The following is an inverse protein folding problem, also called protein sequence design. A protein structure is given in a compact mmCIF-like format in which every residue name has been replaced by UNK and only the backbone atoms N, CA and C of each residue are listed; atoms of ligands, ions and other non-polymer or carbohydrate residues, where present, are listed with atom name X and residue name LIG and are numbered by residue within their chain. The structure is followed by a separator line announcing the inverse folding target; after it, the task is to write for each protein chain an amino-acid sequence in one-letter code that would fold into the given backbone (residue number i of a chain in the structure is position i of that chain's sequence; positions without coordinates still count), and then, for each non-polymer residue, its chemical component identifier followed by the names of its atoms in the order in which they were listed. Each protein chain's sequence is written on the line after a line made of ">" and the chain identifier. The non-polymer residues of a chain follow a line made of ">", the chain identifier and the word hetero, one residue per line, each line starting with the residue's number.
data_IF_469834753990
#
_entry.id   IF_469834753990
#
_cell.length_a   1.000
_cell.length_b   1.000
_cell.length_c   1.000
_cell.angle_alpha   90.00
_cell.angle_beta   90.00
_cell.angle_gamma   90.00
#
_symmetry.space_group_name_H-M   'P 1'
#
loop_
_entity.id
_entity.type
_entity.pdbx_description
1 polymer ?
#
# COMPACT_ATOMS: atom_id res chain seq x y z
N UNK A 1 -50.73 15.08 -11.83
CA UNK A 1 -50.43 14.55 -10.22
C UNK A 1 -48.74 13.88 -10.32
N UNK A 2 -48.86 12.83 -11.13
CA UNK A 2 -47.41 11.82 -10.95
C UNK A 2 -46.00 12.67 -11.69
N UNK A 3 -46.36 14.35 -11.73
CA UNK A 3 -44.83 14.33 -11.75
C UNK A 3 -44.33 15.03 -10.73
N UNK A 4 -44.56 15.39 -9.79
CA UNK A 4 -44.07 15.56 -8.23
C UNK A 4 -43.23 14.80 -7.29
N UNK A 5 -43.60 13.66 -7.55
CA UNK A 5 -42.93 12.52 -6.67
C UNK A 5 -41.46 12.68 -6.97
N UNK A 6 -41.06 12.25 -8.46
CA UNK A 6 -39.52 11.63 -8.95
C UNK A 6 -38.69 12.80 -8.51
N UNK A 7 -38.55 14.26 -8.15
CA UNK A 7 -37.64 15.15 -8.20
C UNK A 7 -38.00 14.87 -6.40
N UNK A 8 -38.41 14.68 -5.90
CA UNK A 8 -38.78 14.39 -4.35
C UNK A 8 -37.74 13.28 -3.95
N UNK A 9 -38.60 12.40 -4.47
CA UNK A 9 -37.56 10.80 -4.53
C UNK A 9 -36.05 10.86 -4.76
N UNK A 10 -35.85 11.27 -6.01
CA UNK A 10 -34.42 11.42 -6.55
C UNK A 10 -33.08 12.29 -5.52
N UNK A 11 -34.15 13.21 -4.89
CA UNK A 11 -33.46 14.17 -3.95
C UNK A 11 -33.21 13.59 -3.15
N UNK A 12 -34.07 12.77 -2.37
CA UNK A 12 -33.78 11.80 -0.89
C UNK A 12 -32.61 10.87 -1.45
N UNK A 13 -32.57 10.22 -2.70
CA UNK A 13 -31.09 9.53 -3.00
C UNK A 13 -30.33 10.37 -2.86
N UNK A 14 -30.06 11.17 -3.24
CA UNK A 14 -29.00 12.10 -3.42
C UNK A 14 -28.35 12.39 -1.50
N UNK A 15 -29.20 12.57 -1.10
CA UNK A 15 -29.15 12.68 0.56
C UNK A 15 -28.56 11.70 1.19
N UNK A 16 -29.74 10.34 0.80
CA UNK A 16 -29.02 9.20 1.21
C UNK A 16 -27.77 8.68 0.89
N UNK A 17 -27.40 8.67 -0.32
CA UNK A 17 -25.65 8.73 -0.85
C UNK A 17 -24.69 9.67 -0.55
N UNK A 18 -25.24 10.97 -0.19
CA UNK A 18 -23.78 11.73 0.97
C UNK A 18 -23.67 11.33 2.41
N UNK A 19 -24.45 10.33 2.62
CA UNK A 19 -24.81 10.19 4.29
C UNK A 19 -24.60 8.58 4.87
N UNK A 20 -23.61 8.62 5.89
CA UNK A 20 -23.37 7.09 6.31
C UNK A 20 -24.79 6.64 7.15
N UNK A 21 -26.17 6.40 6.48
CA UNK A 21 -27.53 5.93 7.22
C UNK A 21 -27.67 3.95 6.65
N UNK A 22 -27.89 3.56 8.02
CA UNK A 22 -27.93 2.03 7.56
C UNK A 22 -29.27 2.06 6.29
N UNK A 23 -28.84 0.73 5.92
CA UNK A 23 -29.96 0.35 4.87
C UNK A 23 -31.11 0.02 5.42
N UNK A 24 -32.19 0.36 6.72
CA UNK A 24 -33.28 0.30 6.90
C UNK A 24 -34.16 -0.52 5.96
N UNK A 25 -35.47 -1.51 6.04
CA UNK A 25 -36.65 -1.72 5.19
C UNK A 25 -36.82 -0.18 5.04
N UNK A 26 -37.38 1.18 5.81
CA UNK A 26 -37.99 2.20 5.31
C UNK A 26 -37.37 2.88 3.86
N UNK A 27 -36.09 2.76 3.95
CA UNK A 27 -34.67 3.51 2.99
C UNK A 27 -34.76 2.34 1.77
N UNK A 28 -35.14 1.23 1.99
CA UNK A 28 -35.61 0.32 0.34
C UNK A 28 -36.49 0.84 -0.18
N UNK A 29 -37.76 1.08 0.89
CA UNK A 29 -38.99 1.31 -0.12
C UNK A 29 -39.00 3.24 0.14
N UNK A 30 -38.39 4.02 0.62
CA UNK A 30 -38.02 5.33 -0.23
C UNK A 30 -37.77 5.09 -1.66
N UNK A 31 -36.24 4.11 -1.52
CA UNK A 31 -35.56 4.24 -3.01
C UNK A 31 -36.55 3.53 -4.09
N UNK A 32 -37.28 2.66 -3.80
CA UNK A 32 -38.50 1.69 -4.67
C UNK A 32 -39.43 2.90 -5.72
N UNK A 33 -39.08 3.79 -4.80
CA UNK A 33 -39.88 4.97 -5.68
C UNK A 33 -39.38 5.99 -6.46
N UNK A 34 -37.97 5.73 -6.13
CA UNK A 34 -37.07 6.91 -6.86
C UNK A 34 -36.38 6.27 -8.36
N UNK A 35 -35.65 7.06 -8.99
CA UNK A 35 -35.21 6.74 -10.09
C UNK A 35 -33.35 6.35 -9.79
N UNK A 36 -33.10 5.18 -9.71
CA UNK A 36 -31.42 5.03 -9.14
C UNK A 36 -30.52 5.83 -10.47
N UNK A 37 -30.75 6.06 -11.48
CA UNK A 37 -29.99 6.89 -12.45
C UNK A 37 -30.13 7.68 -12.78
N UNK A 38 -31.04 8.63 -11.96
CA UNK A 38 -31.45 10.34 -12.17
C UNK A 38 -30.17 11.07 -12.21
N UNK A 39 -29.87 11.45 -12.56
CA UNK A 39 -28.65 13.11 -12.86
C UNK A 39 -29.17 13.79 -11.66
N UNK A 40 -28.49 14.64 -11.15
CA UNK A 40 -28.97 16.33 -10.90
C UNK A 40 -28.15 17.15 -11.93
N UNK A 41 -28.43 18.21 -11.48
CA UNK A 41 -28.00 19.54 -12.23
C UNK A 41 -26.43 19.39 -12.72
N UNK A 42 -25.17 18.36 -12.33
CA UNK A 42 -23.89 18.12 -12.52
C UNK A 42 -23.90 17.21 -13.60
N UNK A 43 -24.90 16.47 -14.34
CA UNK A 43 -24.71 14.68 -14.21
C UNK A 43 -24.60 13.61 -13.42
N UNK A 44 -24.35 14.18 -12.33
CA UNK A 44 -23.69 13.14 -11.30
C UNK A 44 -25.25 12.29 -10.93
N UNK A 45 -24.81 11.40 -10.70
CA UNK A 45 -25.72 10.36 -10.36
C UNK A 45 -25.47 9.86 -8.77
N UNK A 46 -26.90 9.53 -7.76
CA UNK A 46 -26.57 8.66 -6.54
C UNK A 46 -25.03 8.19 -6.48
N UNK A 47 -25.02 7.32 -7.58
CA UNK A 47 -23.65 6.01 -7.35
C UNK A 47 -22.26 6.84 -7.73
N UNK A 48 -22.28 8.23 -8.43
CA UNK A 48 -20.77 9.32 -8.26
C UNK A 48 -20.88 9.81 -6.80
N UNK A 49 -21.89 10.18 -6.15
CA UNK A 49 -22.49 10.94 -4.66
C UNK A 49 -21.81 9.81 -3.80
N UNK A 50 -22.15 8.34 -3.88
CA UNK A 50 -21.98 7.84 -2.96
C UNK A 50 -20.27 7.42 -2.82
N UNK A 51 -19.70 7.35 -4.13
CA UNK A 51 -18.21 7.01 -4.40
C UNK A 51 -17.58 8.07 -3.81
N UNK A 52 -17.69 9.37 -3.88
CA UNK A 52 -17.23 10.39 -3.29
C UNK A 52 -16.98 10.14 -2.04
N UNK A 53 -18.12 9.85 -1.29
CA UNK A 53 -18.33 9.47 0.29
C UNK A 53 -17.46 8.38 0.59
N UNK A 54 -16.93 7.52 -0.25
CA UNK A 54 -16.21 6.28 -0.10
C UNK A 54 -17.35 5.12 1.00
N UNK A 55 -18.92 5.39 0.70
CA UNK A 55 -20.04 5.07 1.10
C UNK A 55 -20.14 3.34 0.50
N UNK A 56 -19.54 2.27 0.72
CA UNK A 56 -19.33 1.47 0.05
C UNK A 56 -20.80 0.63 0.44
N UNK A 57 -21.19 0.34 1.77
CA UNK A 57 -22.80 -0.07 1.99
C UNK A 57 -23.63 0.24 0.64
N UNK A 58 -23.82 1.70 0.77
CA UNK A 58 -24.75 2.55 -0.31
C UNK A 58 -24.14 2.34 -1.99
N UNK A 59 -22.95 2.00 -2.11
CA UNK A 59 -22.91 1.72 -3.60
C UNK A 59 -23.39 0.53 -3.81
N UNK A 60 -23.14 -1.08 -2.75
CA UNK A 60 -23.36 -2.22 -3.05
C UNK A 60 -24.78 -2.19 -3.27
N UNK A 61 -25.74 -1.25 -2.72
CA UNK A 61 -27.60 -1.11 -2.36
C UNK A 61 -27.71 -0.50 -3.87
N UNK A 62 -27.28 0.57 -4.05
CA UNK A 62 -27.21 0.86 -5.42
C UNK A 62 -27.66 0.29 -6.70
N UNK A 63 -26.30 -0.44 -6.54
CA UNK A 63 -25.15 -1.47 -7.81
C UNK A 63 -27.29 -2.45 -7.94
N UNK A 64 -27.25 -2.74 -6.43
CA UNK A 64 -27.97 -4.33 -6.32
C UNK A 64 -29.85 -3.58 -6.91
N UNK A 65 -29.75 -2.20 -6.64
CA UNK A 65 -31.11 -1.65 -7.46
C UNK A 65 -30.97 -1.20 -8.96
N UNK A 66 -29.79 -1.62 -9.31
CA UNK A 66 -29.58 -1.59 -11.38
C UNK A 66 -29.32 -0.15 -11.41
N UNK A 67 -28.37 0.38 -10.51
CA UNK A 67 -27.41 1.59 -10.65
C UNK A 67 -26.67 1.30 -11.78
N UNK A 68 -25.93 2.09 -12.91
CA UNK A 68 -24.82 2.22 -14.11
C UNK A 68 -23.54 2.78 -13.54
N UNK A 69 -22.68 1.41 -13.37
CA UNK A 69 -21.54 2.06 -12.79
C UNK A 69 -20.76 3.05 -13.90
N UNK A 70 -20.91 3.13 -15.07
CA UNK A 70 -20.18 2.78 -16.28
C UNK A 70 -20.82 4.42 -16.81
N UNK A 71 -21.54 5.10 -16.07
CA UNK A 71 -22.08 6.75 -17.01
C UNK A 71 -21.25 7.52 -16.11
N UNK A 72 -20.94 8.84 -16.93
CA UNK A 72 -20.23 9.73 -16.62
C UNK A 72 -21.20 10.99 -16.36
N UNK A 73 -20.76 11.54 -15.24
CA UNK A 73 -20.86 13.06 -15.23
C UNK A 73 -21.02 13.87 -16.07
N UNK A 74 -20.97 15.36 -15.95
CA UNK A 74 -20.93 16.30 -16.70
C UNK A 74 -19.25 16.80 -16.86
N UNK A 75 -18.34 16.56 -16.05
CA UNK A 75 -17.33 16.51 -16.02
C UNK A 75 -16.51 15.49 -16.81
N UNK A 76 -17.05 14.59 -17.58
CA UNK A 76 -16.55 13.28 -18.00
C UNK A 76 -16.60 11.95 -16.99
N UNK A 77 -16.35 12.50 -15.66
CA UNK A 77 -16.05 11.26 -14.15
C UNK A 77 -17.34 10.09 -14.52
N UNK A 78 -16.81 8.87 -14.26
CA UNK A 78 -17.77 7.70 -13.89
C UNK A 78 -17.41 7.80 -11.97
N UNK A 79 -18.70 7.28 -11.68
CA UNK A 79 -18.50 6.77 -9.89
C UNK A 79 -16.93 6.51 -9.99
N UNK A 80 -15.89 5.56 -10.35
CA UNK A 80 -15.26 5.14 -10.21
C UNK A 80 -13.75 6.26 -10.05
N UNK A 81 -13.76 6.99 -11.27
CA UNK A 81 -13.27 8.07 -11.48
C UNK A 81 -13.24 9.23 -9.86
N UNK A 82 -15.02 9.42 -9.27
CA UNK A 82 -14.95 10.43 -8.47
C UNK A 82 -14.21 9.76 -6.84
N UNK A 83 -14.92 8.15 -6.96
CA UNK A 83 -13.90 7.49 -6.12
C UNK A 83 -12.28 7.88 -6.06
N UNK A 84 -11.56 8.09 -7.06
CA UNK A 84 -10.40 8.05 -7.28
C UNK A 84 -9.77 9.15 -6.61
N UNK A 85 -10.34 10.76 -7.33
CA UNK A 85 -10.30 11.86 -7.14
C UNK A 85 -9.96 12.14 -5.64
N UNK A 86 -10.88 11.78 -4.83
CA UNK A 86 -11.48 11.86 -3.97
C UNK A 86 -10.44 11.60 -2.87
N UNK A 87 -9.80 10.47 -3.15
CA UNK A 87 -8.37 9.85 -2.98
C UNK A 87 -7.19 10.86 -2.84
N UNK A 88 -6.80 10.93 -3.97
CA UNK A 88 -6.20 12.30 -4.41
C UNK A 88 -5.97 13.29 -3.43
N UNK A 89 -7.23 14.10 -3.20
CA UNK A 89 -7.64 15.51 -2.66
C UNK A 89 -7.19 14.91 -0.98
N UNK A 90 -7.62 14.04 -0.64
CA UNK A 90 -7.58 13.58 0.60
C UNK A 90 -5.33 13.59 1.24
N UNK A 91 -4.89 13.06 -0.26
CA UNK A 91 -3.53 12.64 0.43
C UNK A 91 -2.70 13.76 0.02
N UNK A 92 -3.24 14.65 -0.87
CA UNK A 92 -2.58 16.17 -1.07
C UNK A 92 -3.17 17.27 0.30
N UNK A 93 -4.14 16.81 0.65
CA UNK A 93 -4.50 17.76 1.50
C UNK A 93 -3.59 17.56 2.92
N UNK A 94 -3.42 16.49 3.06
CA UNK A 94 -2.71 15.19 4.34
C UNK A 94 -0.69 15.98 4.23
N UNK A 95 -0.54 15.95 3.29
CA UNK A 95 0.63 16.26 3.14
C UNK A 95 1.11 17.84 3.22
N UNK A 96 -0.04 18.31 2.41
CA UNK A 96 0.01 20.15 2.43
C UNK A 96 0.10 20.57 4.25
N UNK A 97 -0.96 19.62 4.57
CA UNK A 97 -1.64 20.77 6.51
C UNK A 97 -0.08 19.91 6.99
N UNK A 98 1.10 19.10 6.86
CA UNK A 98 1.83 18.20 7.30
C UNK A 98 1.28 17.44 8.84
N UNK A 99 0.37 16.68 7.95
CA UNK A 99 -0.29 15.85 9.27
C UNK A 99 0.18 14.04 8.87
N UNK A 100 0.92 13.69 10.04
CA UNK A 100 0.96 12.27 9.77
C UNK A 100 -0.31 11.70 10.13
N UNK A 101 -0.57 11.27 9.08
CA UNK A 101 -1.95 10.73 8.96
C UNK A 101 -2.17 9.24 10.37
N UNK A 102 -2.56 9.85 11.18
CA UNK A 102 -2.98 8.68 12.23
C UNK A 102 -4.23 7.90 12.01
N UNK A 103 -4.89 8.23 11.06
CA UNK A 103 -6.19 7.82 10.60
C UNK A 103 -6.25 7.50 8.92
N UNK A 104 -4.84 7.63 8.36
CA UNK A 104 -5.00 7.20 6.70
C UNK A 104 -5.86 6.18 6.29
N UNK A 105 -7.00 6.66 5.69
CA UNK A 105 -7.88 6.13 5.01
C UNK A 105 -8.52 4.63 5.59
N UNK A 106 -9.65 4.82 5.80
CA UNK A 106 -10.67 3.53 5.79
C UNK A 106 -10.41 2.21 5.06
N UNK A 107 -8.95 1.99 4.42
CA UNK A 107 -8.87 1.20 3.22
C UNK A 107 -9.91 0.02 3.32
N UNK A 108 -10.87 -0.72 4.03
CA UNK A 108 -11.42 -1.16 3.63
C UNK A 108 -12.78 -0.76 3.00
N UNK A 109 -13.55 0.34 3.42
CA UNK A 109 -14.67 0.57 3.14
C UNK A 109 -13.91 1.43 1.55
N UNK A 110 -12.95 1.70 0.84
CA UNK A 110 -12.10 2.78 0.02
C UNK A 110 -12.34 1.38 -1.11
N UNK A 111 -11.32 -0.19 -0.84
CA UNK A 111 -11.06 -1.16 -1.20
C UNK A 111 -12.49 -1.75 -1.73
N UNK A 112 -13.41 -1.90 -0.48
CA UNK A 112 -14.84 -2.37 -1.18
C UNK A 112 -15.89 -1.81 -1.89
N UNK A 113 -15.15 -0.05 -1.42
CA UNK A 113 -16.36 0.71 -2.94
C UNK A 113 -15.40 0.32 -3.88
N UNK A 114 -13.93 0.30 -4.66
CA UNK A 114 -13.58 0.06 -5.33
C UNK A 114 -14.00 -1.20 -6.38
N UNK A 115 -13.58 -2.26 -5.17
CA UNK A 115 -14.22 -3.65 -5.94
C UNK A 115 -15.68 -3.55 -6.75
N UNK A 116 -16.54 -2.90 -6.19
CA UNK A 116 -18.23 -2.81 -6.60
C UNK A 116 -18.30 -1.90 -7.70
N UNK A 117 -17.40 -0.56 -7.34
CA UNK A 117 -17.54 -0.21 -9.23
C UNK A 117 -16.58 -0.40 -10.13
N UNK A 118 -15.57 -1.39 -9.78
CA UNK A 118 -14.04 -1.55 -10.85
C UNK A 118 -15.20 -2.31 -12.12
N UNK A 119 -14.64 -1.93 -13.05
CA UNK A 119 -14.70 -2.13 -14.57
C UNK A 119 -13.75 -3.67 -14.41
N UNK A 120 -14.45 -4.71 -15.94
CA UNK A 120 -14.14 -6.06 -15.76
C UNK A 120 -12.71 -5.92 -15.68
N UNK A 121 -12.51 -5.07 -17.62
CA UNK A 121 -11.03 -4.65 -18.04
C UNK A 121 -9.98 -4.37 -16.98
N UNK A 122 -10.34 -3.57 -16.10
CA UNK A 122 -9.25 -3.04 -14.91
C UNK A 122 -9.02 -4.25 -14.28
N UNK A 123 -10.12 -4.99 -13.70
CA UNK A 123 -9.94 -5.81 -13.24
C UNK A 123 -9.49 -7.34 -13.16
N UNK A 124 -9.44 -7.37 -14.32
CA UNK A 124 -8.16 -8.41 -15.42
C UNK A 124 -7.09 -7.79 -15.82
N UNK A 125 -6.51 -6.81 -15.35
CA UNK A 125 -5.52 -6.25 -15.53
C UNK A 125 -4.74 -5.93 -13.99
N UNK A 126 -5.74 -6.28 -12.91
CA UNK A 126 -4.75 -6.03 -11.49
C UNK A 126 -4.53 -7.56 -11.12
N UNK A 127 -3.31 -7.71 -10.78
CA UNK A 127 -2.40 -8.75 -10.04
C UNK A 127 -3.26 -8.92 -8.72
N UNK A 128 -3.84 -10.30 -8.50
CA UNK A 128 -4.67 -11.03 -6.88
C UNK A 128 -5.97 -9.66 -6.43
N UNK A 129 -6.23 -8.89 -8.32
CA UNK A 129 -7.48 -8.26 -8.48
C UNK A 129 -7.32 -6.57 -7.48
N UNK A 130 -6.02 -6.62 -7.09
CA UNK A 130 -5.79 -5.18 -6.71
C UNK A 130 -4.48 -4.50 -6.94
N UNK A 131 -3.29 -5.29 -7.29
CA UNK A 131 -2.24 -4.97 -7.50
C UNK A 131 -1.75 -4.06 -8.95
N UNK A 132 -1.27 -3.00 -8.97
CA UNK A 132 -1.50 -2.38 -10.48
C UNK A 132 0.26 -3.71 -11.24
N UNK A 133 0.14 -3.72 -12.25
CA UNK A 133 1.26 -4.11 -12.79
C UNK A 133 2.55 -2.83 -13.04
N UNK A 134 2.19 -2.22 -12.93
CA UNK A 134 3.14 -0.97 -12.39
C UNK A 134 3.98 -1.19 -11.58
N UNK A 135 3.26 -1.12 -10.05
CA UNK A 135 3.38 -1.29 -8.97
C UNK A 135 4.26 -2.73 -8.71
N UNK A 136 3.51 -3.51 -9.13
CA UNK A 136 4.45 -4.94 -9.39
C UNK A 136 6.24 -4.92 -9.80
N UNK A 137 5.97 -4.25 -11.37
CA UNK A 137 7.17 -4.41 -12.08
C UNK A 137 8.33 -3.42 -10.72
N UNK A 138 7.60 -2.05 -10.22
CA UNK A 138 8.49 -1.85 -9.39
C UNK A 138 9.03 -2.35 -7.80
N UNK A 139 7.88 -3.18 -7.11
CA UNK A 139 8.44 -4.42 -6.29
C UNK A 139 9.60 -4.91 -6.71
N UNK A 140 9.40 -5.68 -7.77
CA UNK A 140 10.30 -6.44 -8.46
C UNK A 140 11.42 -6.06 -8.22
N UNK A 141 12.00 -4.41 -8.86
CA UNK A 141 12.96 -4.15 -9.14
C UNK A 141 13.73 -3.68 -7.98
N UNK A 142 12.79 -3.08 -6.96
CA UNK A 142 13.06 -2.71 -5.51
C UNK A 142 13.90 -3.93 -5.16
N UNK A 143 12.99 -5.29 -4.84
CA UNK A 143 12.99 -6.53 -4.73
C UNK A 143 14.88 -7.03 -4.70
N UNK A 144 14.97 -7.08 -6.56
CA UNK A 144 15.86 -7.70 -6.84
C UNK A 144 17.44 -6.62 -6.40
N UNK A 145 17.10 -5.28 -6.32
CA UNK A 145 18.24 -4.47 -6.07
C UNK A 145 18.54 -4.95 -4.46
N UNK A 146 17.66 -4.39 -3.68
CA UNK A 146 17.73 -4.90 -1.86
C UNK A 146 18.74 -6.77 -1.69
N UNK A 147 18.19 -7.54 -3.03
CA UNK A 147 18.32 -8.74 -2.78
C UNK A 147 19.70 -9.15 -2.94
N UNK A 148 20.33 -8.28 -3.97
CA UNK A 148 21.70 -8.25 -4.34
C UNK A 148 22.62 -7.41 -3.20
N UNK A 149 22.18 -6.35 -2.55
CA UNK A 149 22.84 -5.33 -1.62
C UNK A 149 23.00 -6.44 -0.42
N UNK A 150 22.08 -7.32 0.21
CA UNK A 150 21.73 -7.62 1.04
C UNK A 150 22.83 -9.27 1.01
N UNK A 151 23.19 -9.71 -0.43
CA UNK A 151 23.71 -10.90 -0.56
C UNK A 151 25.24 -10.56 0.12
N UNK A 152 25.49 -9.08 -0.84
CA UNK A 152 27.26 -8.70 -1.60
C UNK A 152 27.42 -8.68 0.31
N UNK A 153 26.55 -7.97 1.62
CA UNK A 153 26.98 -7.17 2.74
C UNK A 153 27.11 -8.30 3.20
N UNK A 154 25.83 -9.47 3.41
CA UNK A 154 25.93 -10.87 4.06
C UNK A 154 27.32 -11.65 3.98
N UNK A 155 27.88 -11.32 2.81
CA UNK A 155 29.08 -11.59 3.24
C UNK A 155 30.54 -11.10 3.13
N UNK A 156 30.77 -9.52 2.76
CA UNK A 156 31.65 -8.79 2.93
C UNK A 156 31.78 -8.89 4.45
N UNK A 157 30.70 -8.07 5.19
CA UNK A 157 30.88 -7.78 6.83
C UNK A 157 30.97 -8.50 7.55
N UNK A 158 29.77 -9.47 7.54
CA UNK A 158 29.00 -10.77 8.12
C UNK A 158 30.02 -11.57 8.68
N UNK A 159 30.60 -12.00 9.79
CA UNK A 159 32.11 -12.84 10.07
C UNK A 159 30.98 -14.27 10.54
N UNK A 160 31.97 -15.17 10.65
CA UNK A 160 31.56 -16.47 11.47
C UNK A 160 31.69 -16.20 12.83
N UNK A 161 30.81 -16.19 13.52
CA UNK A 161 30.75 -16.50 15.24
C UNK A 161 31.17 -15.05 16.00
N UNK A 162 31.10 -13.88 15.49
CA UNK A 162 31.48 -12.81 15.90
C UNK A 162 30.23 -11.86 15.42
N UNK A 163 29.74 -11.24 16.31
CA UNK A 163 28.50 -9.93 15.82
C UNK A 163 29.20 -8.78 15.34
N UNK A 164 28.83 -8.39 14.09
CA UNK A 164 28.87 -7.15 13.27
C UNK A 164 28.02 -6.08 13.66
N UNK A 165 28.92 -4.85 14.34
CA UNK A 165 28.61 -4.17 15.41
C UNK A 165 27.25 -3.23 14.53
N UNK A 166 26.03 -2.39 15.41
CA UNK A 166 25.03 -1.74 14.84
C UNK A 166 25.70 -0.95 14.03
N UNK A 167 26.98 -0.34 14.37
CA UNK A 167 27.58 1.07 13.39
C UNK A 167 27.84 0.39 12.00
N UNK A 168 28.23 -0.66 12.05
CA UNK A 168 29.07 -1.38 11.15
C UNK A 168 27.93 -2.06 9.94
N UNK A 169 27.09 -2.28 10.21
CA UNK A 169 25.91 -2.72 9.53
C UNK A 169 25.00 -1.51 8.90
N UNK A 170 25.16 -0.04 9.76
CA UNK A 170 24.74 1.11 8.86
C UNK A 170 25.62 2.15 8.13
N UNK A 171 27.26 1.85 8.08
CA UNK A 171 28.15 2.74 7.84
C UNK A 171 28.19 2.58 6.20
N UNK A 172 27.57 1.70 5.21
CA UNK A 172 28.07 1.25 4.24
C UNK A 172 27.46 1.47 2.66
N UNK A 173 27.58 2.40 1.78
CA UNK A 173 26.71 2.50 0.98
C UNK A 173 26.22 0.96 0.48
N UNK A 174 25.40 0.81 -0.64
CA UNK A 174 24.01 0.92 0.15
C UNK A 174 23.37 -0.66 0.41
N UNK A 175 24.06 -1.38 1.37
CA UNK A 175 22.79 -3.05 1.93
C UNK A 175 23.41 -2.66 3.14
N UNK A 176 22.23 -3.45 3.98
CA UNK A 176 22.17 -3.39 5.14
C UNK A 176 21.36 -2.24 5.76
N UNK A 177 21.80 -1.22 4.87
CA UNK A 177 21.26 -0.14 5.36
C UNK A 177 19.33 0.48 6.19
N UNK A 178 18.46 -0.58 5.77
CA UNK A 178 17.74 -0.77 6.42
C UNK A 178 17.22 -1.21 8.19
N UNK A 179 18.02 -1.32 8.38
CA UNK A 179 17.89 -1.31 9.90
C UNK A 179 16.65 -0.58 10.66
N UNK A 180 16.46 0.34 10.12
CA UNK A 180 14.66 0.79 10.32
C UNK A 180 13.78 -0.13 9.92
N UNK A 181 14.06 -0.96 9.27
CA UNK A 181 13.22 -2.18 9.19
C UNK A 181 13.39 -3.32 9.30
N UNK A 182 14.23 -3.34 11.09
CA UNK A 182 14.33 -4.41 11.66
C UNK A 182 13.59 -3.63 13.32
N UNK A 183 13.02 -4.93 13.95
CA UNK A 183 11.96 -4.49 15.24
C UNK A 183 12.90 -4.42 16.37
N UNK A 184 12.08 -2.99 16.68
CA UNK A 184 13.32 -2.36 17.44
C UNK A 184 13.21 -3.26 18.72
N UNK A 185 12.41 -4.28 19.34
CA UNK A 185 12.94 -5.32 20.66
C UNK A 185 14.05 -6.10 19.96
N UNK A 186 14.15 -6.15 18.91
CA UNK A 186 14.94 -6.77 18.00
C UNK A 186 16.48 -6.33 18.39
N UNK A 187 16.83 -4.90 17.95
CA UNK A 187 17.68 -4.15 17.90
C UNK A 187 17.97 -4.02 19.46
N UNK A 188 17.01 -3.65 20.31
CA UNK A 188 17.39 -3.23 21.85
C UNK A 188 18.02 -4.66 22.19
N UNK A 189 17.78 -6.00 22.22
CA UNK A 189 18.27 -7.08 22.42
C UNK A 189 19.60 -7.33 21.56
N UNK A 190 20.08 -6.73 20.69
CA UNK A 190 20.98 -7.06 19.72
C UNK A 190 22.26 -5.38 19.89
N UNK A 191 22.32 -4.92 20.89
CA UNK A 191 23.00 -3.68 20.79
C UNK A 191 24.05 -3.40 20.51
N UNK A 192 24.89 -4.99 20.74
CA UNK A 192 26.31 -5.02 20.30
C UNK A 192 26.39 -5.31 18.94
N UNK A 193 25.61 -5.31 18.84
CA UNK A 193 25.58 -6.19 16.81
C UNK A 193 24.66 -7.51 16.05
N UNK A 194 24.57 -7.27 15.06
CA UNK A 194 23.98 -8.69 14.44
C UNK A 194 25.16 -10.12 14.15
N UNK A 195 24.63 -11.43 14.62
CA UNK A 195 25.09 -12.45 13.71
C UNK A 195 24.80 -12.92 12.68
N UNK A 196 26.15 -12.90 11.91
CA UNK A 196 25.62 -13.72 10.62
C UNK A 196 24.74 -14.93 10.30
N UNK A 197 24.29 -15.62 11.09
CA UNK A 197 23.37 -16.21 11.18
C UNK A 197 21.46 -15.40 11.33
N UNK A 198 21.41 -14.05 11.78
CA UNK A 198 20.47 -13.22 11.67
C UNK A 198 20.37 -12.89 10.08
N UNK A 199 21.73 -12.51 9.76
CA UNK A 199 21.97 -11.79 8.46
C UNK A 199 21.07 -12.67 7.40
N UNK A 200 21.63 -14.21 7.36
CA UNK A 200 21.22 -15.23 6.62
C UNK A 200 20.10 -15.49 6.52
N UNK A 201 18.99 -14.94 7.69
CA UNK A 201 17.71 -15.32 7.87
C UNK A 201 17.01 -14.32 7.22
N UNK A 202 17.81 -12.70 7.18
CA UNK A 202 17.19 -12.18 6.37
C UNK A 202 16.77 -11.72 5.18
N UNK A 203 17.99 -12.72 4.34
CA UNK A 203 18.13 -12.91 3.23
C UNK A 203 17.48 -13.52 2.58
N UNK A 204 16.71 -14.90 3.80
CA UNK A 204 15.92 -15.80 2.87
C UNK A 204 14.36 -15.27 2.83
N UNK A 205 14.56 -14.57 3.94
CA UNK A 205 12.97 -13.52 3.28
C UNK A 205 13.29 -12.78 2.23
N UNK A 206 13.96 -11.77 1.87
CA UNK A 206 14.14 -11.18 0.91
C UNK A 206 13.69 -11.95 -0.66
N UNK A 207 14.78 -12.89 -0.59
CA UNK A 207 14.82 -14.20 -1.59
C UNK A 207 13.22 -14.22 -1.58
N UNK A 208 12.62 -14.96 -0.88
CA UNK A 208 10.80 -15.64 -0.75
C UNK A 208 9.98 -14.53 -1.42
N UNK A 209 10.43 -13.16 -0.70
CA UNK A 209 9.78 -11.87 -1.46
C UNK A 209 9.50 -11.90 -3.04
N UNK A 210 11.30 -11.60 -3.49
CA UNK A 210 11.55 -11.77 -4.90
C UNK A 210 10.92 -12.96 -5.36
N UNK A 211 11.07 -13.93 -5.01
CA UNK A 211 10.50 -15.40 -5.69
C UNK A 211 8.83 -14.76 -5.53
N UNK A 212 8.32 -14.68 -4.77
CA UNK A 212 6.29 -14.39 -4.36
C UNK A 212 6.78 -13.71 -5.81
N UNK A 213 6.88 -12.31 -5.57
CA UNK A 213 6.97 -11.43 -6.80
C UNK A 213 7.31 -11.73 -8.53
N UNK A 214 8.03 -12.60 -8.92
CA UNK A 214 8.29 -13.50 -10.19
C UNK A 214 7.58 -14.35 -10.09
N UNK A 215 6.97 -14.63 -9.25
CA UNK A 215 5.02 -15.86 -10.06
C UNK A 215 4.19 -14.74 -10.01
N UNK A 216 4.49 -13.64 -10.34
CA UNK A 216 3.44 -12.56 -10.64
C UNK A 216 2.01 -12.46 -9.33
N UNK A 217 3.01 -12.44 -8.31
CA UNK A 217 1.88 -12.82 -6.63
C UNK A 217 2.31 -11.71 -6.04
N UNK A 218 1.10 -11.01 -5.15
CA UNK A 218 1.62 -10.15 -4.15
C UNK A 218 2.27 -10.39 -3.06
N UNK A 219 2.98 -10.20 -2.39
CA UNK A 219 4.14 -10.51 -1.27
C UNK A 219 3.38 -10.42 -0.44
N UNK A 220 2.27 -11.22 -0.45
CA UNK A 220 1.59 -11.43 1.73
C UNK A 220 2.49 -11.99 2.66
N UNK A 221 2.49 -11.49 3.91
CA UNK A 221 2.97 -12.35 4.84
C UNK A 221 2.59 -14.28 4.93
N UNK A 222 1.31 -14.18 4.45
CA UNK A 222 1.28 -16.37 4.43
C UNK A 222 2.15 -16.58 3.08
N UNK A 223 1.96 -16.00 1.72
CA UNK A 223 2.94 -16.15 0.59
C UNK A 223 4.12 -16.19 1.06
N UNK A 224 4.84 -15.44 1.29
CA UNK A 224 5.95 -15.60 1.15
C UNK A 224 6.68 -16.48 2.45
N UNK A 225 5.64 -16.82 3.30
CA UNK A 225 6.13 -17.92 4.52
C UNK A 225 5.84 -18.80 4.06
N UNK A 226 4.70 -19.37 2.90
CA UNK A 226 4.66 -20.32 2.23
C UNK A 226 5.74 -20.78 1.54
N UNK A 227 6.47 -19.72 0.85
CA UNK A 227 7.11 -19.92 -0.17
C UNK A 227 8.97 -20.48 0.35
N UNK A 228 9.25 -19.54 1.60
CA UNK A 228 10.11 -20.45 2.63
C UNK A 228 9.78 -21.96 2.94
N UNK A 229 8.24 -22.34 3.14
CA UNK A 229 8.26 -23.54 3.66
C UNK A 229 7.76 -24.66 2.37
N UNK A 230 8.10 -24.55 1.43
CA UNK A 230 7.35 -25.13 0.05
C UNK A 230 8.21 -25.52 -0.55
N UNK A 231 9.84 -25.07 -0.22
CA UNK A 231 11.29 -25.99 -0.47
C UNK A 231 11.49 -25.83 -1.97
N UNK A 232 10.85 -25.13 -3.08
CA UNK A 232 11.75 -24.81 -4.47
C UNK A 232 12.99 -24.25 -4.50
N UNK A 233 12.82 -23.69 -3.92
CA UNK A 233 14.78 -23.11 -3.18
C UNK A 233 15.85 -23.38 -2.73
N UNK A 234 15.14 -24.55 -2.18
CA UNK A 234 15.94 -25.49 -0.56
C UNK A 234 16.88 -24.45 0.33
N UNK A 235 16.02 -23.26 0.67
CA UNK A 235 16.08 -22.55 2.33
C UNK A 235 16.16 -23.23 3.42
N UNK A 236 17.18 -22.94 3.72
CA UNK A 236 17.67 -23.58 4.94
C UNK A 236 16.71 -23.08 5.99
N UNK A 237 15.30 -23.94 6.75
CA UNK A 237 14.86 -23.42 7.54
C UNK A 237 15.09 -23.64 8.65
N UNK A 238 16.78 -24.10 9.25
CA UNK A 238 17.26 -23.55 10.55
C UNK A 238 17.70 -22.22 10.66
N UNK A 239 18.24 -22.02 9.69
CA UNK A 239 18.01 -20.36 9.49
C UNK A 239 17.50 -19.52 9.46
N UNK A 240 16.62 -20.10 8.82
CA UNK A 240 15.21 -19.12 8.89
C UNK A 240 14.01 -19.29 10.83
N UNK A 241 14.24 -20.35 10.90
CA UNK A 241 13.75 -20.60 12.46
C UNK A 241 14.42 -20.01 13.42
N UNK A 242 16.37 -19.85 13.12
CA UNK A 242 16.55 -19.21 13.91
C UNK A 242 16.45 -17.64 13.30
N UNK A 243 16.27 -17.25 12.82
CA UNK A 243 16.00 -15.84 12.81
C UNK A 243 14.45 -15.10 13.24
N UNK A 244 13.30 -16.43 13.14
CA UNK A 244 12.06 -16.05 13.85
C UNK A 244 12.08 -16.30 15.73
N UNK A 245 12.72 -16.97 15.94
CA UNK A 245 13.53 -17.29 16.92
C UNK A 245 14.38 -16.23 17.80
N UNK A 246 15.07 -15.46 17.18
CA UNK A 246 15.36 -14.10 17.27
C UNK A 246 14.85 -12.95 17.48
N UNK A 247 13.64 -13.35 16.58
CA UNK A 247 12.62 -12.04 16.88
C UNK A 247 11.96 -11.53 15.56
N UNK A 248 13.16 -12.13 14.59
CA UNK A 248 13.24 -11.28 13.43
C UNK A 248 11.86 -11.92 12.67
N UNK A 249 11.24 -10.94 11.69
CA UNK A 249 9.66 -11.04 11.14
C UNK A 249 9.91 -10.89 9.45
N UNK A 250 9.07 -11.75 9.19
CA UNK A 250 8.59 -11.21 7.67
C UNK A 250 8.04 -9.85 7.39
N UNK A 251 6.99 -9.70 7.73
CA UNK A 251 5.87 -8.18 8.37
C UNK A 251 6.91 -6.74 7.41
N UNK A 252 7.87 -7.17 8.40
CA UNK A 252 8.68 -5.96 8.22
C UNK A 252 9.86 -5.72 6.89
N UNK A 253 10.17 -7.39 6.52
CA UNK A 253 10.77 -7.30 5.02
C UNK A 253 9.88 -6.33 4.51
N UNK A 254 8.36 -7.20 3.91
CA UNK A 254 7.24 -6.61 3.15
C UNK A 254 7.58 -5.10 3.64
N UNK A 255 6.97 -4.44 4.60
CA UNK A 255 7.07 -3.50 5.28
C UNK A 255 7.76 -2.28 4.82
N UNK A 256 9.18 -2.85 4.60
CA UNK A 256 10.40 -2.26 4.05
C UNK A 256 10.40 -2.15 2.26
N UNK A 257 10.50 -3.43 1.92
CA UNK A 257 9.84 -3.47 -0.06
C UNK A 257 9.52 -2.15 0.11
N UNK A 258 7.86 -1.96 0.78
CA UNK A 258 6.64 -1.01 -0.01
C UNK A 258 7.40 0.35 0.04
N UNK A 259 7.95 0.70 1.89
CA UNK A 259 8.36 1.90 1.76
C UNK A 259 9.33 2.17 0.65
N UNK A 260 10.71 1.45 0.69
CA UNK A 260 11.07 1.80 0.00
C UNK A 260 11.11 1.98 -1.89
N UNK A 261 10.00 1.18 -2.49
CA UNK A 261 9.38 1.35 -3.64
C UNK A 261 8.60 2.66 -3.59
N UNK A 262 7.71 3.36 -2.71
CA UNK A 262 7.04 3.97 -2.32
C UNK A 262 8.02 5.60 -2.66
N UNK A 263 9.05 5.60 -1.99
CA UNK A 263 9.89 6.61 -2.14
C UNK A 263 10.63 7.08 -3.13
N UNK A 264 11.03 5.60 -3.81
CA UNK A 264 11.52 5.68 -5.10
C UNK A 264 10.28 6.29 -6.31
N UNK A 265 9.01 5.56 -6.43
CA UNK A 265 7.77 5.86 -7.23
C UNK A 265 7.06 7.31 -6.89
N UNK A 266 7.20 7.75 -6.06
CA UNK A 266 6.45 8.94 -5.49
C UNK A 266 7.03 10.15 -5.08
N UNK A 267 8.26 9.80 -3.94
CA UNK A 267 8.82 10.80 -3.54
C UNK A 267 10.32 11.28 -4.94
N UNK A 268 10.64 10.49 -5.31
CA UNK A 268 11.85 11.01 -7.13
C UNK A 268 12.90 10.72 -6.12
N UNK A 269 13.16 10.28 -4.48
CA UNK A 269 14.76 10.43 -4.36
C UNK A 269 15.43 9.12 -5.13
N UNK A 270 16.94 9.60 -5.70
CA UNK A 270 17.38 9.26 -6.62
C UNK A 270 17.87 7.93 -6.36
N UNK A 271 17.08 6.83 -6.66
CA UNK A 271 17.29 5.58 -6.72
C UNK A 271 17.71 5.32 -8.47
N UNK A 272 19.17 5.26 -8.72
CA UNK A 272 19.41 5.12 -10.00
C UNK A 272 19.02 4.02 -11.04
N UNK A 273 18.49 2.86 -10.37
CA UNK A 273 18.21 1.58 -10.89
C UNK A 273 16.54 1.80 -11.27
N UNK A 274 15.63 2.94 -10.98
CA UNK A 274 14.61 2.70 -11.50
C UNK A 274 14.83 4.30 -12.91
N UNK A 275 15.62 5.11 -13.32
CA UNK A 275 16.38 5.39 -14.40
C UNK A 275 16.41 4.41 -15.05
N UNK A 276 16.92 3.36 -15.15
CA UNK A 276 16.99 2.17 -16.17
C UNK A 276 15.99 1.33 -16.67
N UNK A 277 14.61 1.27 -15.70
CA UNK A 277 13.35 0.56 -16.22
C UNK A 277 12.32 1.75 -16.43
N UNK A 278 12.55 2.77 -16.37
CA UNK A 278 11.08 3.93 -16.83
C UNK A 278 10.67 3.72 -18.02
N UNK A 279 11.28 3.39 -18.87
CA UNK A 279 10.82 3.23 -20.62
C UNK A 279 9.67 1.45 -20.19
N UNK A 280 10.31 1.00 -19.64
CA UNK A 280 9.43 -0.86 -18.80
C UNK A 280 8.24 -0.40 -17.99
N UNK A 281 8.54 0.02 -17.20
CA UNK A 281 7.33 0.75 -16.55
C UNK A 281 6.61 1.70 -16.98
N UNK A 282 6.57 2.54 -17.45
CA UNK A 282 6.16 2.91 -18.68
C UNK A 282 4.91 2.81 -19.72
N UNK A 283 5.39 1.11 -19.82
CA UNK A 283 5.16 0.50 -21.09
C UNK A 283 3.83 -0.36 -20.65
N UNK A 284 3.67 -0.59 -19.46
CA UNK A 284 3.01 -1.27 -18.58
C UNK A 284 1.46 -0.60 -18.49
N UNK A 285 0.64 -1.29 -18.56
CA UNK A 285 -0.90 -0.41 -18.30
C UNK A 285 -1.51 0.65 -17.27
N UNK A 286 -1.66 1.31 -17.12
CA UNK A 286 -1.91 2.83 -16.46
C UNK A 286 -3.19 2.35 -15.55
N UNK A 287 -2.66 2.06 -14.29
CA UNK A 287 -4.13 1.79 -13.31
C UNK A 287 -3.95 3.05 -12.05
N UNK A 288 -5.27 3.21 -11.52
CA UNK A 288 -5.64 4.19 -10.61
C UNK A 288 -4.94 3.85 -9.21
N UNK A 289 -4.65 2.42 -9.11
CA UNK A 289 -3.78 1.64 -8.25
C UNK A 289 -2.04 1.63 -8.11
N UNK A 290 -1.79 2.27 -9.39
CA UNK A 290 -0.42 2.70 -9.39
C UNK A 290 0.31 3.37 -8.24
N UNK A 291 -0.32 3.92 -7.39
CA UNK A 291 0.33 4.47 -6.18
C UNK A 291 -0.47 4.04 -4.83
N UNK A 292 -1.24 3.27 -5.04
CA UNK A 292 -1.61 2.60 -4.26
C UNK A 292 -1.05 2.01 -2.65
N UNK A 293 0.29 2.62 -2.30
CA UNK A 293 0.87 1.70 -1.38
C UNK A 293 0.10 1.88 0.17
N UNK A 294 -0.48 2.75 0.54
CA UNK A 294 -1.20 2.37 1.40
C UNK A 294 -2.37 0.77 1.67
N UNK A 295 -2.96 1.09 0.23
CA UNK A 295 -4.00 -0.75 0.08
C UNK A 295 -2.88 -1.90 0.23
N UNK A 296 -1.94 -1.59 -0.72
CA UNK A 296 -0.42 -2.51 -0.80
C UNK A 296 -0.21 -3.14 0.57
N UNK A 297 0.43 -2.13 1.24
CA UNK A 297 0.62 -2.41 3.00
C UNK A 297 0.09 -3.11 4.06
N UNK A 298 -2.10 -2.78 3.59
CA UNK A 298 -2.82 -2.94 4.60
C UNK A 298 -2.86 -4.68 3.70
N UNK A 299 -3.09 -4.68 2.77
CA UNK A 299 -3.06 -6.14 1.82
C UNK A 299 -1.65 -7.17 2.23
N UNK A 300 -0.58 -6.64 2.12
CA UNK A 300 0.78 -7.26 1.85
C UNK A 300 0.50 -7.82 3.28
N UNK A 301 1.07 -7.21 4.69
CA UNK A 301 0.89 -7.34 5.73
C UNK A 301 -0.28 -8.00 6.75
N UNK A 302 -1.28 -8.24 5.64
CA UNK A 302 -2.76 -8.43 6.23
C UNK A 302 -3.18 -8.25 7.84
N UNK A 303 -2.89 -6.65 7.28
CA UNK A 303 -3.81 -6.01 8.34
C UNK A 303 -5.16 -6.11 8.54
N UNK A 304 -5.79 -6.26 9.76
CA UNK A 304 -7.36 -6.60 9.94
C UNK A 304 -7.39 -5.23 11.02
N UNK A 305 -8.62 -4.95 11.19
CA UNK A 305 -8.89 -4.07 12.42
C UNK A 305 -8.84 -4.52 13.89
N UNK A 306 -8.25 -6.03 13.98
CA UNK A 306 -7.88 -6.17 15.13
C UNK A 306 -6.39 -6.75 15.40
N UNK A 307 -5.18 -6.08 14.19
CA UNK A 307 -4.01 -6.09 14.64
C UNK A 307 -3.62 -4.22 13.85
N UNK A 308 -4.32 -3.62 13.75
CA UNK A 308 -3.62 -2.00 13.30
C UNK A 308 -3.12 -1.66 14.69
N UNK A 309 -2.25 -1.32 14.10
CA UNK A 309 -1.28 -0.12 14.75
C UNK A 309 -1.26 0.97 14.38
N UNK A 310 -1.58 1.95 15.35
CA UNK A 310 -2.23 3.22 15.17
C UNK A 310 -0.71 3.95 15.12
N UNK A 311 0.58 3.61 14.72
CA UNK A 311 1.74 4.27 14.66
C UNK A 311 1.83 4.98 13.34
N UNK A 312 2.30 6.52 13.36
CA UNK A 312 2.32 6.72 12.21
C UNK A 312 3.56 6.08 11.58
N UNK A 313 3.41 6.06 10.46
CA UNK A 313 4.79 4.89 9.55
C UNK A 313 4.41 3.46 10.05
N UNK A 314 3.38 3.36 10.50
CA UNK A 314 3.12 1.72 11.16
C UNK A 314 4.16 1.72 12.45
N UNK A 315 4.23 0.31 12.77
CA UNK A 315 4.65 -0.18 14.21
C UNK A 315 6.36 -0.05 14.17
N UNK A 316 7.17 0.60 12.92
CA UNK A 316 8.05 1.24 12.50
C UNK A 316 8.90 2.08 13.10
N UNK A 317 8.50 3.24 13.40
CA UNK A 317 8.83 4.68 13.70
C UNK A 317 9.78 4.91 12.98
N UNK A 318 9.70 5.07 12.05
CA UNK A 318 10.72 5.18 11.13
C UNK A 318 11.73 7.12 11.49
N UNK A 319 11.06 7.43 11.74
CA UNK A 319 12.04 9.09 12.35
C UNK A 319 12.91 9.27 13.74
N UNK A 320 13.29 7.84 14.08
CA UNK A 320 14.70 7.58 15.06
C UNK A 320 15.80 7.47 14.62
N UNK A 321 15.88 7.90 12.83
CA UNK A 321 17.09 7.89 12.79
C UNK A 321 17.38 9.13 12.70
N UNK A 322 18.05 10.32 13.30
CA UNK A 322 17.85 11.63 12.18
C UNK A 322 17.99 11.88 11.20
N UNK A 323 17.06 12.59 10.55
CA UNK A 323 16.91 13.64 9.75
C UNK A 323 18.23 15.31 9.59
N UNK A 324 18.35 14.98 11.43
CA UNK A 324 19.15 15.73 11.98
C UNK A 324 20.80 15.47 11.05
N UNK A 325 21.62 14.68 11.33
CA UNK A 325 22.38 13.95 10.60
C UNK A 325 23.26 14.75 8.99
N UNK A 326 21.89 15.26 8.06
CA UNK A 326 22.46 16.06 6.90
C UNK A 326 22.41 17.80 7.15
N UNK A 327 23.48 18.08 7.96
CA UNK A 327 23.91 19.28 7.94
C UNK A 327 24.90 19.71 6.99
N UNK A 328 24.54 19.85 5.97
CA UNK A 328 25.55 20.30 4.76
C UNK A 328 26.29 21.72 5.33
N UNK A 329 27.75 20.94 5.45
CA UNK A 329 29.04 21.38 6.08
C UNK A 329 29.08 22.61 4.99
N UNK A 330 28.40 23.67 4.63
CA UNK A 330 28.43 24.92 3.97
C UNK A 330 28.53 25.94 5.25
N UNK A 331 29.41 25.65 5.68
CA UNK A 331 30.26 26.46 6.41
C UNK A 331 30.99 27.91 5.66
N UNK A 332 30.09 28.68 4.56
CA UNK A 332 30.84 29.61 4.14
C UNK A 332 30.89 30.81 5.30
N UNK A 333 32.53 30.47 5.14
CA UNK A 333 33.04 31.17 6.04
C UNK A 333 33.05 32.57 5.32
N UNK A 334 32.63 33.75 6.08
CA UNK A 334 32.41 34.90 6.05
C UNK A 334 32.98 35.32 7.43
N UNK A 335 34.50 35.92 7.41
CA UNK A 335 35.20 36.69 7.99
C UNK A 335 36.20 36.00 8.25
#
# INVERSE_FOLDING_TARGET
>A
VRRGASIHSSRALFILAANNVEVSPTLEALIGLGNVNEADETGCRPLHIAATRVNATMIRFLLSAGADKSVRNDKGETPMDCLESHMQDIADFSETMGLKMARAMDVDPFWESAMALMPANLSSTLIDGWLSPRMMYALQCTAETELMMIEEETARIFTKYQPTSLSDCCSFYPGFRRIEYIPTEVLQRNSQGFYKSFADGWEIVWKAILVTLQRNQAPTISRVRQVICCGDYMYDLRKFSHFVDKGGKIDFAIDGLLQITKNVVIDGDDGWEYWMEEEKIEALPVTPFDKAFDLARVKCLEITNQNFVTQPGGPYNHNNFDEDAYHDGDDEGDY
#
